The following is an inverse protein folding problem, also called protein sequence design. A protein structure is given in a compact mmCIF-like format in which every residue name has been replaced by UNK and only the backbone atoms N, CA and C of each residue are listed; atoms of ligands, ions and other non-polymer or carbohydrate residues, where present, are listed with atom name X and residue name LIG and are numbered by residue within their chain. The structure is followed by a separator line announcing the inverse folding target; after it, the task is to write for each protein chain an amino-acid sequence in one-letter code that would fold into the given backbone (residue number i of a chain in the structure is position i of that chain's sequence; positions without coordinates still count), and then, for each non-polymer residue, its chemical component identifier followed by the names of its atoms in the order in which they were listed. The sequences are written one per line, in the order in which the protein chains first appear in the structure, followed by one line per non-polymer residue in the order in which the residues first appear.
data_IF_077213330670
#
_entry.id   IF_077213330670
#
_cell.length_a   1.000
_cell.length_b   1.000
_cell.length_c   1.000
_cell.angle_alpha   90.00
_cell.angle_beta   90.00
_cell.angle_gamma   90.00
#
_symmetry.space_group_name_H-M   'P 1'
#
loop_
_entity.id
_entity.type
_entity.pdbx_description
1 polymer ?
#
# COMPACT_ATOMS: atom_id res chain seq x y z
N UNK A 1 -10.15 -0.55 -13.06
CA UNK A 1 -8.64 0.14 -13.20
C UNK A 1 -7.76 -0.71 -13.03
N UNK A 2 -6.42 0.29 -12.92
CA UNK A 2 -5.43 -1.09 -13.66
C UNK A 2 -4.17 -0.40 -12.66
N UNK A 3 -3.62 -1.81 -11.82
CA UNK A 3 -2.64 -1.39 -10.89
C UNK A 3 -1.61 -2.58 -11.41
N UNK A 4 -1.15 -1.99 -13.10
CA UNK A 4 0.27 -2.38 -12.59
C UNK A 4 1.16 -1.45 -12.72
N UNK A 5 2.39 -1.91 -12.71
CA UNK A 5 3.37 -1.01 -12.03
C UNK A 5 3.58 0.52 -12.98
N UNK A 6 3.76 1.62 -12.10
CA UNK A 6 4.16 2.50 -12.62
C UNK A 6 5.42 3.10 -12.58
N UNK A 7 6.47 3.21 -12.98
CA UNK A 7 7.60 3.34 -12.99
C UNK A 7 8.01 4.49 -13.10
N UNK A 8 7.35 5.35 -13.84
CA UNK A 8 7.30 6.61 -14.15
C UNK A 8 6.72 7.91 -13.29
N UNK A 9 6.08 7.33 -12.49
CA UNK A 9 5.90 7.55 -11.00
C UNK A 9 6.60 7.80 -9.51
N UNK A 10 7.50 6.82 -9.92
CA UNK A 10 8.77 6.56 -8.83
C UNK A 10 8.23 5.52 -8.25
N UNK A 11 7.40 4.61 -8.15
CA UNK A 11 6.74 3.70 -7.53
C UNK A 11 6.37 1.95 -8.38
N UNK A 12 6.74 0.77 -7.43
CA UNK A 12 6.30 -0.26 -7.85
C UNK A 12 5.25 -0.30 -7.20
N UNK A 13 4.14 -1.66 -7.65
CA UNK A 13 3.47 -2.34 -6.62
C UNK A 13 3.57 -3.96 -6.90
N UNK A 14 4.09 -4.49 -5.67
CA UNK A 14 4.34 -5.58 -5.70
C UNK A 14 3.22 -6.48 -6.21
N UNK A 15 3.43 -7.88 -6.44
CA UNK A 15 2.27 -8.67 -6.40
C UNK A 15 0.65 -8.97 -5.06
N UNK A 16 1.96 -8.88 -4.04
CA UNK A 16 1.36 -9.03 -2.82
C UNK A 16 0.37 -7.28 -2.47
N UNK A 17 0.91 -6.69 -2.50
CA UNK A 17 -0.26 -5.21 -2.22
C UNK A 17 -1.14 -5.52 -3.59
N UNK A 18 -0.66 -5.82 -4.83
CA UNK A 18 -1.65 -5.47 -6.12
C UNK A 18 -3.27 -6.81 -5.25
N UNK A 19 -2.72 -7.79 -4.62
CA UNK A 19 -3.75 -8.63 -4.34
C UNK A 19 -4.53 -7.85 -3.04
N UNK A 20 -3.92 -7.15 -2.13
CA UNK A 20 -4.27 -6.46 -1.57
C UNK A 20 -5.60 -5.33 -1.68
N UNK A 21 -5.24 -4.31 -2.69
CA UNK A 21 -5.66 -3.33 -3.40
C UNK A 21 -6.73 -4.07 -3.99
N UNK A 22 -7.33 -5.07 -4.61
CA UNK A 22 -7.99 -5.84 -4.73
C UNK A 22 -9.05 -6.52 -4.04
N UNK A 23 -9.03 -6.75 -2.69
CA UNK A 23 -9.43 -7.56 -1.87
C UNK A 23 -10.27 -5.77 -1.15
N UNK A 24 -9.18 -4.29 -1.06
CA UNK A 24 -9.88 -3.41 -0.56
C UNK A 24 -10.73 -3.07 -1.65
N UNK A 25 -11.26 -3.12 -3.10
CA UNK A 25 -11.41 -2.47 -4.03
C UNK A 25 -12.69 -3.21 -3.46
N UNK A 26 -12.78 -5.00 -3.57
CA UNK A 26 -14.01 -5.91 -3.85
C UNK A 26 -14.62 -5.54 -1.78
N UNK A 27 -14.12 -5.20 -1.26
CA UNK A 27 -14.77 -4.69 -0.12
C UNK A 27 -15.15 -3.48 0.25
N UNK A 28 -14.82 -2.42 -0.56
CA UNK A 28 -15.50 -0.87 0.04
C UNK A 28 -16.31 -1.17 -1.61
N UNK A 29 -16.62 -1.76 -2.54
CA UNK A 29 -17.83 -1.84 -3.37
C UNK A 29 -18.59 -2.81 -2.45
N UNK A 30 -18.49 -3.70 -2.28
CA UNK A 30 -19.47 -4.60 -1.14
C UNK A 30 -20.88 -3.23 -0.10
N UNK A 31 -19.38 -2.45 0.26
CA UNK A 31 -19.91 -2.10 1.47
C UNK A 31 -20.07 -0.69 1.67
N UNK A 32 -19.71 0.10 0.62
CA UNK A 32 -19.82 1.68 0.18
C UNK A 32 -19.91 1.85 -1.22
N UNK A 33 -20.45 0.69 -2.36
CA UNK A 33 -20.62 1.28 -3.17
C UNK A 33 -19.41 0.95 -4.75
N UNK A 34 -19.91 1.41 -5.62
CA UNK A 34 -18.54 1.60 -6.61
C UNK A 34 -17.87 2.99 -6.68
N UNK A 35 -18.56 3.95 -6.18
CA UNK A 35 -18.39 5.20 -6.21
C UNK A 35 -17.16 5.54 -4.88
N UNK A 36 -17.78 5.05 -3.87
CA UNK A 36 -16.75 5.62 -2.89
C UNK A 36 -15.73 4.06 -2.82
N UNK A 37 -15.83 3.22 -3.70
CA UNK A 37 -14.50 2.55 -3.78
C UNK A 37 -13.53 3.10 -4.64
N UNK A 38 -14.03 4.01 -5.75
CA UNK A 38 -12.93 4.90 -6.92
C UNK A 38 -12.93 5.77 -5.76
N UNK A 39 -13.21 6.55 -5.08
CA UNK A 39 -12.69 7.26 -4.68
C UNK A 39 -11.55 7.24 -3.35
N UNK A 40 -11.60 5.93 -2.73
CA UNK A 40 -10.81 5.40 -2.26
C UNK A 40 -9.37 5.02 -2.94
N UNK A 41 -9.57 4.06 -3.73
CA UNK A 41 -8.69 3.45 -4.81
C UNK A 41 -7.82 4.83 -5.42
N UNK A 42 -8.47 6.11 -5.78
CA UNK A 42 -7.78 7.37 -6.12
C UNK A 42 -7.14 7.76 -4.87
N UNK A 43 -7.39 7.55 -3.88
CA UNK A 43 -6.68 8.62 -2.96
C UNK A 43 -5.75 7.48 -2.08
N UNK A 44 -5.76 6.12 -2.64
CA UNK A 44 -4.40 5.52 -2.67
C UNK A 44 -3.60 5.82 -3.87
N UNK A 45 -3.69 5.91 -4.78
CA UNK A 45 -2.71 6.29 -5.98
C UNK A 45 -2.12 7.41 -6.12
N UNK A 46 -2.94 8.62 -5.10
CA UNK A 46 -2.14 9.61 -4.94
C UNK A 46 -1.04 9.45 -3.58
N UNK A 47 -1.82 8.65 -2.46
CA UNK A 47 -0.37 8.47 -2.23
C UNK A 47 0.82 7.93 -2.16
N UNK A 48 0.35 7.31 -3.21
CA UNK A 48 1.70 6.08 -3.17
C UNK A 48 2.12 6.95 -4.38
N UNK A 49 2.30 8.11 -5.11
CA UNK A 49 2.76 9.34 -5.86
C UNK A 49 3.46 10.41 -4.57
N UNK A 50 2.21 10.64 -3.43
CA UNK A 50 2.92 11.20 -2.70
C UNK A 50 4.51 10.81 -2.23
N UNK A 51 4.19 9.41 -1.55
CA UNK A 51 5.27 8.43 -0.60
C UNK A 51 6.57 8.51 -1.72
N UNK A 52 6.20 8.22 -3.43
CA UNK A 52 7.45 8.23 -4.31
C UNK A 52 8.26 9.59 -4.13
N UNK A 53 8.03 10.66 -3.97
CA UNK A 53 8.22 11.89 -3.42
C UNK A 53 8.93 12.12 -2.63
N UNK A 54 8.47 11.63 -1.43
CA UNK A 54 9.07 12.07 -0.15
C UNK A 54 9.05 10.21 0.56
N UNK A 55 10.15 9.73 -0.05
CA UNK A 55 10.05 8.20 0.20
C UNK A 55 10.71 7.96 2.21
N UNK A 56 11.29 9.06 2.77
CA UNK A 56 11.50 8.83 3.91
C UNK A 56 10.31 8.98 5.09
N UNK A 57 9.47 9.94 4.41
CA UNK A 57 7.89 10.05 5.04
C UNK A 57 7.57 9.24 6.52
N UNK A 58 7.63 8.02 5.58
CA UNK A 58 6.90 6.79 6.92
C UNK A 58 7.87 6.18 8.02
N UNK A 59 7.20 5.87 8.73
CA UNK A 59 8.10 5.51 10.30
C UNK A 59 8.27 4.19 9.81
N UNK A 60 10.12 3.97 10.44
CA UNK A 60 10.98 2.64 9.80
C UNK A 60 10.05 1.41 10.97
N UNK A 61 10.41 0.56 10.11
CA UNK A 61 9.48 -0.60 10.31
C UNK A 61 10.62 -1.72 10.68
N UNK A 62 12.03 -1.43 11.36
CA UNK A 62 13.04 -2.32 11.18
C UNK A 62 12.44 -3.34 12.32
N UNK A 63 11.45 -3.23 12.82
CA UNK A 63 10.79 -4.64 13.58
C UNK A 63 10.26 -5.49 12.86
N UNK A 64 9.36 -5.22 11.64
CA UNK A 64 8.85 -6.25 11.04
C UNK A 64 10.25 -6.70 9.60
N UNK A 65 10.66 -6.02 9.29
CA UNK A 65 11.94 -6.33 8.42
C UNK A 65 12.71 -5.40 7.82
N UNK A 66 14.37 -5.36 8.07
CA UNK A 66 15.25 -4.09 7.67
C UNK A 66 14.99 -3.45 6.38
N UNK A 67 14.41 -1.97 6.30
CA UNK A 67 14.59 -1.27 4.98
C UNK A 67 13.19 -1.08 5.05
N UNK A 68 11.96 -1.83 5.71
CA UNK A 68 10.78 -1.33 5.75
C UNK A 68 9.96 -0.11 6.44
N UNK A 69 9.10 0.63 5.87
CA UNK A 69 8.21 1.60 6.22
C UNK A 69 7.08 1.52 6.23
N UNK A 70 5.79 2.07 7.18
CA UNK A 70 5.13 2.22 6.94
C UNK A 70 4.05 3.92 7.02
N UNK A 71 2.80 3.90 6.28
CA UNK A 71 2.77 5.44 6.55
C UNK A 71 0.96 4.83 6.36
N UNK A 72 0.33 5.57 7.72
CA UNK A 72 -1.05 5.37 7.72
C UNK A 72 -2.11 5.99 6.44
N UNK A 73 -2.88 5.59 6.00
CA UNK A 73 -3.68 6.09 5.07
C UNK A 73 -5.37 5.43 5.15
N UNK A 74 -6.16 6.74 5.62
CA UNK A 74 -7.49 6.25 6.09
C UNK A 74 -7.48 5.22 6.80
N UNK A 75 -8.03 3.82 6.61
CA UNK A 75 -8.65 2.76 7.52
C UNK A 75 -6.92 1.59 7.46
N UNK A 76 -5.92 2.05 6.11
CA UNK A 76 -5.26 1.03 5.88
C UNK A 76 -3.90 1.63 6.21
N UNK A 77 -2.72 0.76 6.59
CA UNK A 77 -1.19 1.06 6.81
C UNK A 77 -0.28 0.20 5.28
N UNK A 78 0.24 1.66 4.84
CA UNK A 78 1.00 0.96 3.56
C UNK A 78 2.05 0.87 4.09
N UNK A 79 2.91 0.06 3.51
CA UNK A 79 4.08 -0.60 3.46
C UNK A 79 4.88 -0.79 2.31
N UNK A 80 6.00 -0.34 2.81
CA UNK A 80 7.11 0.14 1.74
C UNK A 80 8.60 -0.03 1.85
N UNK A 81 8.61 -0.64 1.04
CA UNK A 81 10.14 0.06 1.46
C UNK A 81 11.48 0.85 -0.34
N UNK A 82 12.28 1.48 -0.13
CA UNK A 82 13.19 2.62 -0.67
C UNK A 82 14.06 1.22 -1.79
N UNK A 83 14.30 1.49 -3.20
CA UNK A 83 14.66 0.81 -4.27
C UNK A 83 15.35 1.85 -4.80
N UNK A 84 16.25 1.95 -4.78
CA UNK A 84 16.80 2.88 -5.36
C UNK A 84 16.51 4.54 -4.99
N UNK A 85 15.85 5.08 -6.48
CA UNK A 85 15.11 5.82 -6.82
C UNK A 85 13.42 5.94 -7.02
N UNK A 86 13.24 4.86 -7.09
CA UNK A 86 11.45 4.55 -6.64
C UNK A 86 11.42 3.34 -5.46
N UNK A 87 9.99 3.66 -5.19
CA UNK A 87 9.78 2.94 -3.66
C UNK A 87 8.85 1.73 -4.46
N UNK A 88 8.94 -0.07 -3.35
CA UNK A 88 8.22 -0.90 -3.81
C UNK A 88 6.98 -0.96 -2.83
N UNK A 89 5.77 -0.86 -3.30
CA UNK A 89 4.92 -0.72 -2.49
C UNK A 89 4.41 -2.43 -1.83
N UNK A 90 4.82 -2.76 -0.84
CA UNK A 90 4.99 -4.00 -0.16
C UNK A 90 3.73 -4.44 -0.13
N UNK A 91 2.67 -3.45 0.64
CA UNK A 91 1.82 -4.57 1.16
C UNK A 91 0.70 -3.66 1.50
N UNK A 92 -0.58 -3.33 1.86
CA UNK A 92 -1.62 -2.54 2.46
C UNK A 92 -2.36 -3.77 3.47
N UNK A 93 -2.60 -3.24 4.54
CA UNK A 93 -3.15 -3.89 6.08
C UNK A 93 -4.12 -2.84 6.48
N UNK A 94 -5.52 -3.67 6.87
CA UNK A 94 -6.54 -2.94 7.69
C UNK A 94 -5.53 -2.44 9.13
N UNK A 95 -6.02 -1.55 9.64
CA UNK A 95 -5.29 -0.37 10.64
C UNK A 95 -5.47 -1.64 11.80
N UNK A 96 -6.36 -2.46 12.00
CA UNK A 96 -6.93 -3.20 13.29
C UNK A 96 -6.06 -4.46 12.87
N UNK A 97 -5.64 -5.24 12.00
CA UNK A 97 -5.30 -6.46 11.88
C UNK A 97 -3.60 -6.44 12.62
N UNK A 98 -3.52 -8.05 12.64
CA UNK A 98 -2.17 -7.92 13.41
C UNK A 98 -1.20 -7.91 12.45
N UNK A 99 -0.30 -7.23 12.85
CA UNK A 99 0.80 -7.04 11.30
C UNK A 99 2.17 -8.32 11.54
N UNK A 100 1.99 -9.19 12.74
CA UNK A 100 2.93 -10.41 12.33
C UNK A 100 2.58 -11.41 11.93
N UNK A 101 0.87 -11.38 12.27
CA UNK A 101 0.40 -12.48 11.63
C UNK A 101 0.34 -12.45 9.72
N UNK A 102 0.09 -10.96 9.71
CA UNK A 102 -0.28 -10.48 8.09
C UNK A 102 0.84 -10.83 7.45
N UNK A 103 2.39 -10.39 7.84
CA UNK A 103 3.67 -10.98 7.49
C UNK A 103 4.19 -12.74 7.57
N UNK A 104 3.28 -13.23 8.44
CA UNK A 104 4.21 -14.40 8.43
C UNK A 104 3.10 -15.57 7.36
N UNK A 105 1.85 -14.62 7.24
CA UNK A 105 0.89 -15.57 6.30
C UNK A 105 1.05 -15.84 4.99
N UNK A 106 2.11 -14.42 4.48
CA UNK A 106 2.62 -14.41 3.38
C UNK A 106 4.12 -14.77 2.89
N UNK A 107 4.43 -15.37 3.31
CA UNK A 107 6.06 -15.61 3.35
C UNK A 107 6.25 -16.90 2.87
#
# INVERSE_FOLDING_TARGET
MNWTEKPDAGYRITRMAREDLLGIARYSEIHWGKDQRNRYLKSLEKRFEWLALNPKAGRRRDDIANGYYSFPHGQHVVFYLISGQMIDIIGLLHKEMDILVYFHSRE
#
